data_IF_019768640477
#
_entry.id   IF_019768640477
#
_cell.length_a   1.000
_cell.length_b   1.000
_cell.length_c   1.000
_cell.angle_alpha   90.00
_cell.angle_beta   90.00
_cell.angle_gamma   90.00
#
_symmetry.space_group_name_H-M   'P 1'
#
loop_
_entity.id
_entity.type
_entity.pdbx_description
1 polymer ?
#
# COMPACT_ATOMS: atom_id res chain seq x y z
N UNK A 1 3.32 24.58 11.10
CA UNK A 1 4.86 23.25 10.14
C UNK A 1 5.22 21.96 10.68
N UNK A 2 4.57 21.01 10.03
CA UNK A 2 5.23 19.87 10.44
C UNK A 2 6.76 19.68 10.41
N UNK A 3 7.23 19.02 11.35
CA UNK A 3 8.67 19.23 11.65
C UNK A 3 9.01 17.67 10.89
N UNK A 4 9.75 17.74 9.83
CA UNK A 4 10.03 16.15 9.23
C UNK A 4 10.90 15.31 10.17
N UNK A 5 10.48 14.19 10.53
CA UNK A 5 11.44 13.82 11.51
C UNK A 5 12.15 12.64 11.22
N UNK A 6 13.59 12.97 10.85
CA UNK A 6 14.06 12.60 9.56
C UNK A 6 15.58 11.67 10.54
N UNK A 7 14.90 9.93 10.50
CA UNK A 7 15.86 8.90 10.98
C UNK A 7 17.16 8.60 10.42
N UNK A 8 18.17 8.69 11.17
CA UNK A 8 19.41 7.80 10.65
C UNK A 8 19.21 6.51 10.27
N UNK A 9 19.81 6.45 9.34
CA UNK A 9 19.69 4.41 8.91
C UNK A 9 21.49 4.60 8.65
N UNK A 10 21.82 3.07 9.29
CA UNK A 10 23.42 2.91 8.71
C UNK A 10 23.23 1.86 7.77
N UNK A 11 23.58 1.46 6.65
CA UNK A 11 23.73 0.74 5.60
C UNK A 11 24.90 0.25 5.18
N UNK A 12 25.10 -1.23 5.26
CA UNK A 12 26.68 -1.67 4.45
C UNK A 12 26.09 -1.80 3.33
N UNK A 13 26.65 -2.22 1.87
CA UNK A 13 25.98 -1.94 0.53
C UNK A 13 27.60 -2.49 -0.15
N UNK A 14 27.52 -3.30 -1.31
CA UNK A 14 28.51 -3.95 -1.49
C UNK A 14 29.26 -2.80 -2.54
N UNK A 15 30.61 -2.79 -2.57
CA UNK A 15 31.23 -1.75 -3.29
C UNK A 15 30.83 -1.18 -4.94
N UNK A 16 30.56 -2.30 -4.91
CA UNK A 16 29.98 -2.35 -6.97
C UNK A 16 28.30 -1.47 -6.52
N UNK A 17 27.76 -1.93 -5.46
CA UNK A 17 26.67 -0.18 -5.43
C UNK A 17 26.79 0.75 -4.84
N UNK A 18 27.85 1.19 -4.45
CA UNK A 18 28.40 2.27 -3.53
C UNK A 18 28.79 2.73 -5.12
N UNK A 19 29.76 2.52 -6.14
CA UNK A 19 29.71 3.24 -7.31
C UNK A 19 29.09 3.54 -8.45
N UNK A 20 28.19 2.53 -8.59
CA UNK A 20 27.08 3.07 -9.15
C UNK A 20 26.23 4.18 -8.30
N UNK A 21 26.37 4.38 -7.18
CA UNK A 21 25.42 4.92 -6.93
C UNK A 21 26.41 6.76 -6.77
N UNK A 22 27.96 6.49 -6.48
CA UNK A 22 28.81 7.59 -6.62
C UNK A 22 28.26 8.13 -8.60
N UNK A 23 28.51 7.54 -9.39
CA UNK A 23 28.04 7.54 -10.66
C UNK A 23 26.86 8.30 -10.99
N UNK A 24 25.87 7.69 -10.21
CA UNK A 24 24.36 8.48 -10.00
C UNK A 24 24.17 9.59 -9.59
N UNK A 25 24.67 10.05 -8.15
CA UNK A 25 25.21 11.20 -7.47
C UNK A 25 25.90 12.22 -8.20
N UNK A 26 26.86 12.10 -8.80
CA UNK A 26 27.77 12.89 -10.06
C UNK A 26 27.14 13.45 -11.33
N UNK A 27 26.66 12.65 -11.57
CA UNK A 27 25.91 12.96 -13.11
C UNK A 27 24.60 13.92 -12.44
N UNK A 28 24.41 13.92 -11.20
CA UNK A 28 23.19 15.19 -10.66
C UNK A 28 23.50 15.83 -10.06
N UNK A 29 24.95 15.79 -10.03
CA UNK A 29 25.22 17.48 -8.96
C UNK A 29 24.82 16.61 -7.15
N UNK A 30 24.26 15.49 -6.71
CA UNK A 30 23.67 15.58 -5.63
C UNK A 30 24.75 14.67 -4.71
N UNK A 31 24.64 14.70 -3.46
CA UNK A 31 25.16 13.64 -2.43
C UNK A 31 24.63 12.22 -2.44
N UNK A 32 25.96 11.34 -2.30
CA UNK A 32 25.61 10.08 -1.99
C UNK A 32 24.13 9.67 -1.12
N UNK A 33 24.26 10.31 -0.17
CA UNK A 33 23.10 10.38 1.06
C UNK A 33 21.35 10.66 -0.03
N UNK A 34 21.52 11.91 -1.24
CA UNK A 34 20.52 12.25 -1.86
C UNK A 34 20.26 11.70 -3.00
N UNK A 35 21.13 10.76 -3.54
CA UNK A 35 20.83 9.38 -4.40
C UNK A 35 19.89 8.16 -3.62
N UNK A 36 20.88 7.87 -2.65
CA UNK A 36 20.12 6.64 -1.70
C UNK A 36 18.55 6.98 -1.29
N UNK A 37 18.42 8.37 -0.27
CA UNK A 37 17.34 8.93 -0.77
C UNK A 37 16.38 9.17 -1.89
N UNK A 38 17.00 9.43 -2.61
CA UNK A 38 15.71 9.50 -3.99
C UNK A 38 15.51 8.20 -4.72
N UNK A 39 16.28 7.29 -4.74
CA UNK A 39 16.20 6.07 -5.07
C UNK A 39 15.45 5.42 -3.78
N UNK A 40 15.73 4.93 -2.88
CA UNK A 40 14.76 4.29 -1.75
C UNK A 40 13.16 5.50 -1.81
N UNK A 41 13.28 6.50 -2.03
CA UNK A 41 12.13 7.28 -2.02
C UNK A 41 11.33 6.95 -3.68
N UNK A 42 12.00 6.53 -4.30
CA UNK A 42 11.52 5.99 -5.81
C UNK A 42 11.32 4.73 -5.64
N UNK A 43 11.94 3.53 -4.92
CA UNK A 43 12.06 1.50 -4.97
C UNK A 43 10.67 2.23 -3.39
N UNK A 44 10.63 2.75 -3.09
CA UNK A 44 9.00 2.64 -1.29
C UNK A 44 8.26 3.57 -1.68
N UNK A 45 8.19 4.68 -3.19
CA UNK A 45 7.19 5.26 -3.44
C UNK A 45 6.13 4.27 -4.61
N UNK A 46 6.82 3.50 -5.30
CA UNK A 46 6.39 2.09 -5.07
C UNK A 46 5.75 1.72 -4.32
N UNK A 47 4.42 2.31 -3.50
CA UNK A 47 3.62 1.35 -2.93
C UNK A 47 3.06 0.19 -4.03
N UNK A 48 3.33 -0.75 -3.13
CA UNK A 48 3.06 -2.18 -4.35
C UNK A 48 1.92 -1.31 -5.28
N UNK A 49 1.79 -1.69 -6.42
CA UNK A 49 0.82 -1.06 -7.24
C UNK A 49 -0.52 -2.02 -7.07
N UNK A 50 -0.86 -1.97 -5.54
CA UNK A 50 -2.29 -2.60 -4.73
C UNK A 50 -3.31 -2.09 -5.91
N UNK A 51 -3.71 -2.84 -6.65
CA UNK A 51 -5.23 -2.29 -7.21
C UNK A 51 -6.29 -2.07 -6.30
N UNK A 52 -7.11 -1.36 -6.63
CA UNK A 52 -8.40 -0.99 -5.48
C UNK A 52 -8.98 -2.15 -5.53
N UNK A 53 -9.05 -3.37 -6.57
CA UNK A 53 -9.45 -4.55 -5.89
C UNK A 53 -9.14 -5.72 -5.22
N UNK A 54 -7.32 -5.30 -5.15
CA UNK A 54 -6.49 -6.17 -4.28
C UNK A 54 -7.17 -5.72 -2.59
N UNK A 55 -7.05 -4.30 -2.45
CA UNK A 55 -7.15 -3.71 -1.61
C UNK A 55 -8.59 -4.02 -1.00
N UNK A 56 -9.92 -4.02 -1.85
CA UNK A 56 -11.17 -4.47 -1.38
C UNK A 56 -11.01 -5.83 -0.95
N UNK A 57 -10.30 -6.38 -1.69
CA UNK A 57 -10.33 -8.12 -1.13
C UNK A 57 -9.74 -8.45 0.18
N UNK A 58 -8.62 -7.84 0.32
CA UNK A 58 -8.07 -7.57 1.64
C UNK A 58 -8.41 -7.45 2.75
N UNK A 59 -9.30 -6.23 2.77
CA UNK A 59 -10.01 -5.58 3.73
C UNK A 59 -11.90 -6.32 3.72
N UNK A 60 -11.75 -7.09 3.17
CA UNK A 60 -13.08 -8.22 3.02
C UNK A 60 -12.30 -9.71 3.70
N UNK A 61 -11.43 -10.21 3.70
CA UNK A 61 -10.51 -11.49 3.89
C UNK A 61 -10.36 -10.82 5.46
N UNK A 62 -9.64 -10.00 5.85
CA UNK A 62 -9.38 -9.40 7.42
C UNK A 62 -11.20 -9.19 7.69
N UNK A 63 -12.15 -9.32 7.21
CA UNK A 63 -13.19 -9.40 8.12
C UNK A 63 -13.99 -8.18 7.75
N UNK A 64 -13.61 -6.96 7.28
CA UNK A 64 -14.34 -5.50 7.25
C UNK A 64 -15.65 -6.15 6.72
N UNK A 65 -16.66 -4.71 6.98
CA UNK A 65 -17.72 -4.18 6.43
C UNK A 65 -17.88 -4.24 4.99
N UNK A 66 -18.91 -3.93 3.87
CA UNK A 66 -18.72 -3.86 2.90
C UNK A 66 -18.64 -1.98 2.65
N UNK A 67 -19.21 -1.26 3.69
CA UNK A 67 -18.96 0.24 3.83
C UNK A 67 -17.66 0.58 4.66
N UNK A 68 -17.20 -0.35 5.23
CA UNK A 68 -15.82 -0.19 6.13
C UNK A 68 -14.40 -0.26 5.15
N UNK A 69 -15.05 -1.51 4.12
CA UNK A 69 -13.95 -1.92 3.02
C UNK A 69 -14.19 -0.45 2.04
N UNK A 70 -15.21 0.10 1.67
CA UNK A 70 -15.23 0.76 0.69
C UNK A 70 -14.35 2.36 1.24
N UNK A 71 -14.88 2.90 2.17
CA UNK A 71 -13.94 3.85 3.16
C UNK A 71 -12.70 3.80 2.79
N UNK A 72 -12.21 2.27 3.69
CA UNK A 72 -10.84 1.96 3.18
C UNK A 72 -9.84 2.49 1.99
N UNK A 73 -11.06 1.97 0.78
CA UNK A 73 -10.74 2.24 -0.46
C UNK A 73 -10.13 3.04 -0.68
N UNK A 74 -11.42 4.53 -0.51
CA UNK A 74 -11.63 5.78 -0.87
C UNK A 74 -10.43 6.79 0.10
N UNK A 75 -10.08 5.88 1.19
CA UNK A 75 -8.88 6.54 2.11
C UNK A 75 -7.21 6.48 1.32
N UNK A 76 -7.39 5.63 0.60
CA UNK A 76 -6.55 5.34 -0.11
C UNK A 76 -6.26 5.66 -1.66
N UNK A 77 -7.69 5.67 -2.37
CA UNK A 77 -7.38 6.23 -3.70
C UNK A 77 -9.34 6.93 -3.70
N UNK A 78 -8.88 8.44 -3.51
CA UNK A 78 -9.83 9.02 -3.20
C UNK A 78 -10.26 9.83 -4.44
N UNK A 79 -9.80 9.27 -5.84
CA UNK A 79 -10.44 9.34 -7.77
C UNK A 79 -11.30 7.65 -7.66
N UNK A 80 -11.29 6.77 -6.52
CA UNK A 80 -11.81 5.53 -7.06
C UNK A 80 -12.88 5.61 -7.42
N UNK A 81 -13.89 4.76 -8.66
CA UNK A 81 -15.22 5.35 -8.75
C UNK A 81 -15.75 4.19 -8.25
N UNK A 82 -15.01 3.24 -7.22
CA UNK A 82 -15.41 2.27 -6.15
C UNK A 82 -17.27 2.86 -5.47
N UNK A 83 -17.76 1.21 -5.54
CA UNK A 83 -19.16 1.86 -5.29
C UNK A 83 -19.20 0.65 -3.65
N UNK A 84 -20.25 0.82 -3.26
CA UNK A 84 -20.86 -0.66 -2.03
C UNK A 84 -21.08 -1.71 -2.99
N UNK A 85 -21.33 -1.61 -4.39
CA UNK A 85 -22.13 -2.70 -5.69
C UNK A 85 -20.62 -3.36 -5.56
N UNK A 86 -19.90 -2.65 -5.73
CA UNK A 86 -18.33 -3.31 -6.43
C UNK A 86 -17.73 -4.03 -5.49
N UNK A 87 -17.71 -3.67 -4.09
CA UNK A 87 -17.54 -4.43 -3.00
C UNK A 87 -18.06 -5.33 -2.43
N UNK A 88 -19.53 -5.48 -2.79
CA UNK A 88 -20.48 -6.87 -2.72
C UNK A 88 -19.85 -7.65 -3.49
N UNK A 89 -19.73 -7.18 -4.99
CA UNK A 89 -19.57 -8.01 -6.18
C UNK A 89 -18.09 -8.71 -5.85
N UNK A 90 -16.89 -8.33 -4.94
CA UNK A 90 -15.25 -8.61 -4.72
C UNK A 90 -15.90 -9.92 -3.69
N UNK A 91 -16.77 -9.61 -2.69
CA UNK A 91 -17.08 -10.31 -1.26
C UNK A 91 -17.49 -11.46 -2.46
N UNK A 92 -18.66 -11.41 -3.12
CA UNK A 92 -19.38 -12.81 -3.61
C UNK A 92 -18.25 -13.67 -4.48
N UNK A 93 -17.29 -12.96 -5.21
CA UNK A 93 -16.50 -13.48 -6.38
C UNK A 93 -14.96 -14.09 -5.05
N UNK A 94 -14.75 -13.32 -3.98
CA UNK A 94 -14.17 -14.44 -3.00
C UNK A 94 -14.59 -15.57 -3.00
N UNK A 95 -16.10 -15.38 -2.23
CA UNK A 95 -17.15 -16.56 -1.73
C UNK A 95 -16.79 -17.85 -3.04
N UNK A 96 -17.32 -17.39 -4.04
CA UNK A 96 -17.14 -18.05 -5.37
C UNK A 96 -16.28 -18.88 -5.51
N UNK A 97 -14.99 -18.28 -5.39
CA UNK A 97 -13.61 -19.22 -5.40
C UNK A 97 -12.98 -20.31 -4.33
N UNK A 98 -14.10 -19.81 -3.28
CA UNK A 98 -14.07 -20.61 -2.13
C UNK A 98 -13.31 -20.39 -1.02
N UNK A 99 -13.07 -19.16 -0.71
CA UNK A 99 -12.65 -18.46 -0.01
C UNK A 99 -13.28 -18.82 0.85
N UNK A 100 -13.28 -18.94 2.40
CA UNK A 100 -14.39 -18.53 3.91
C UNK A 100 -14.02 -16.88 4.26
N UNK A 101 -14.50 -16.10 3.50
CA UNK A 101 -15.06 -14.67 3.44
C UNK A 101 -16.32 -14.59 4.56
N UNK A 102 -16.42 -13.46 5.66
CA UNK A 102 -17.89 -13.49 6.08
C UNK A 102 -18.13 -12.91 4.84
N UNK A 103 -20.05 -13.17 5.52
CA UNK A 103 -20.83 -12.34 4.63
C UNK A 103 -20.64 -10.85 5.31
N UNK A 104 -21.58 -9.40 5.11
CA UNK A 104 -21.84 -8.23 5.38
C UNK A 104 -22.45 -8.39 6.73
N UNK A 105 -23.30 -9.48 6.55
CA UNK A 105 -23.93 -9.59 7.51
C UNK A 105 -22.99 -9.88 8.71
N UNK A 106 -22.00 -11.16 9.06
CA UNK A 106 -21.78 -11.72 9.63
C UNK A 106 -20.25 -10.57 9.72
N UNK A 107 -19.81 -10.31 8.91
CA UNK A 107 -18.62 -8.92 9.07
C UNK A 107 -19.38 -7.83 10.16
N UNK A 108 -20.21 -7.48 9.87
CA UNK A 108 -21.46 -6.59 11.09
C UNK A 108 -20.84 -7.20 12.20
N UNK A 109 -21.70 -8.60 12.41
CA UNK A 109 -21.92 -9.26 13.80
C UNK A 109 -20.21 -9.29 14.58
N UNK A 110 -19.29 -9.47 13.46
CA UNK A 110 -17.74 -9.77 14.12
C UNK A 110 -17.70 -8.81 14.85
N UNK A 111 -17.54 -7.57 14.49
CA UNK A 111 -17.07 -6.09 14.62
C UNK A 111 -15.86 -6.25 15.39
N UNK A 112 -15.18 -6.73 14.38
CA UNK A 112 -13.68 -7.06 14.33
C UNK A 112 -12.76 -6.20 13.29
N UNK A 113 -12.75 -4.89 13.29
CA UNK A 113 -12.28 -4.44 12.25
C UNK A 113 -11.67 -3.03 12.87
N UNK A 114 -10.72 -3.38 12.56
CA UNK A 114 -9.40 -1.82 13.57
C UNK A 114 -9.69 -0.53 12.38
#
# INVERSE_FOLDING_TARGET
>A
MAQILMKKLNVALPDEMVDALTKHAEERGKTISDAVRDLLASALTIRPHRTIGEVAMEAIRAGATNQQTLAHVHKLFPDSNASAASIAWYRMTLRKEGEAVPTDREAKLAAKWP
#
